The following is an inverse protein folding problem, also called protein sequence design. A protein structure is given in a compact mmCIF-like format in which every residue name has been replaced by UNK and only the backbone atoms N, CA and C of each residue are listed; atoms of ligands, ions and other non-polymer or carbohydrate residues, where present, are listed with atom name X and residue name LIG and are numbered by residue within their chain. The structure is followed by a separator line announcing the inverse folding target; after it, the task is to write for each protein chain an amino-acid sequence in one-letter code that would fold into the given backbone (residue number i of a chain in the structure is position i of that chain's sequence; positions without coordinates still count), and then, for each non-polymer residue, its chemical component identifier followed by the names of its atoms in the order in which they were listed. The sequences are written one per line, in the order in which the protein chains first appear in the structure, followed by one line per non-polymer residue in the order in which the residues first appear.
data_IF_115159214819
#
_entry.id   IF_115159214819
#
_cell.length_a   1.000
_cell.length_b   1.000
_cell.length_c   1.000
_cell.angle_alpha   90.00
_cell.angle_beta   90.00
_cell.angle_gamma   90.00
#
_symmetry.space_group_name_H-M   'P 1'
#
loop_
_entity.id
_entity.type
_entity.pdbx_description
1 polymer ?
#
# COMPACT_ATOMS: atom_id res chain seq x y z
N UNK A 1 71.21 -8.54 14.05
CA UNK A 1 69.92 -9.56 13.25
C UNK A 1 68.86 -8.79 14.25
N UNK A 2 67.63 -8.00 13.54
CA UNK A 2 66.41 -7.71 13.95
C UNK A 2 65.95 -8.92 13.29
N UNK A 3 65.11 -9.65 14.46
CA UNK A 3 63.86 -10.36 14.08
C UNK A 3 62.39 -9.71 14.05
N UNK A 4 61.91 -9.54 12.64
CA UNK A 4 60.46 -9.58 12.86
C UNK A 4 59.75 -10.34 12.78
N UNK A 5 58.96 -10.09 13.65
CA UNK A 5 57.65 -10.90 14.01
C UNK A 5 56.40 -10.56 13.29
N UNK A 6 55.81 -11.53 12.46
CA UNK A 6 54.54 -10.94 11.36
C UNK A 6 53.06 -11.63 12.28
N UNK A 7 52.59 -10.42 12.29
CA UNK A 7 51.39 -10.36 13.28
C UNK A 7 50.53 -10.91 12.48
N UNK A 8 49.55 -12.08 12.55
CA UNK A 8 48.76 -12.56 11.66
C UNK A 8 47.28 -12.07 11.79
N UNK A 9 46.83 -11.71 11.51
CA UNK A 9 45.56 -10.96 11.35
C UNK A 9 44.37 -12.08 10.97
N UNK A 10 43.83 -12.35 12.18
CA UNK A 10 42.54 -13.43 11.69
C UNK A 10 41.36 -13.02 11.12
N UNK A 11 41.27 -12.85 10.19
CA UNK A 11 39.74 -12.23 9.50
C UNK A 11 38.85 -13.49 9.68
N UNK A 12 37.92 -13.18 10.58
CA UNK A 12 36.72 -13.09 10.87
C UNK A 12 35.85 -13.68 9.55
N UNK A 13 35.60 -14.88 8.52
CA UNK A 13 35.25 -14.88 7.44
C UNK A 13 33.72 -15.15 7.97
N UNK A 14 32.51 -13.91 7.82
CA UNK A 14 31.17 -13.99 8.09
C UNK A 14 30.73 -14.84 6.42
N UNK A 15 30.25 -16.42 7.14
CA UNK A 15 29.64 -17.01 5.93
C UNK A 15 28.57 -16.66 5.91
N UNK A 16 28.32 -15.71 5.09
CA UNK A 16 26.90 -15.31 4.62
C UNK A 16 26.10 -16.73 3.66
N UNK A 17 25.44 -17.53 4.71
CA UNK A 17 24.65 -18.90 4.10
C UNK A 17 23.61 -17.68 3.05
N UNK A 18 23.70 -17.94 1.51
CA UNK A 18 22.93 -18.06 0.75
C UNK A 18 22.40 -19.33 0.72
N UNK A 19 20.87 -18.91 1.11
CA UNK A 19 20.13 -19.90 0.63
C UNK A 19 19.92 -20.79 -0.77
N UNK A 20 19.77 -22.18 -1.15
CA UNK A 20 20.04 -22.30 -2.06
C UNK A 20 19.07 -22.02 -2.67
N UNK A 21 19.10 -21.77 -4.35
CA UNK A 21 18.17 -21.04 -4.95
C UNK A 21 16.60 -21.66 -5.25
N UNK A 22 16.30 -23.21 -4.75
CA UNK A 22 15.50 -23.94 -5.08
C UNK A 22 14.38 -24.03 -4.21
N UNK A 23 14.83 -23.87 -2.76
CA UNK A 23 14.31 -23.58 -1.62
C UNK A 23 13.28 -22.32 -1.57
N UNK A 24 11.76 -22.88 -1.33
CA UNK A 24 10.41 -22.21 -1.62
C UNK A 24 10.47 -21.64 -0.26
N UNK A 25 10.18 -19.88 -0.09
CA UNK A 25 9.95 -19.42 1.40
C UNK A 25 8.78 -20.10 1.67
N UNK A 26 8.93 -20.62 3.14
CA UNK A 26 7.88 -21.28 3.80
C UNK A 26 6.48 -19.96 4.06
N UNK A 27 5.72 -20.41 4.12
CA UNK A 27 4.14 -19.60 4.58
C UNK A 27 4.76 -18.70 5.69
N UNK A 28 5.38 -18.78 6.34
CA UNK A 28 5.55 -18.80 7.80
C UNK A 28 5.93 -16.77 7.93
N UNK A 29 7.08 -16.49 7.27
CA UNK A 29 7.59 -15.42 6.98
C UNK A 29 6.33 -14.48 6.48
N UNK A 30 5.31 -15.14 5.54
CA UNK A 30 5.00 -14.37 4.56
C UNK A 30 3.24 -13.83 6.11
N UNK A 31 2.89 -15.20 6.93
CA UNK A 31 1.75 -14.87 7.78
C UNK A 31 2.34 -14.22 8.87
N UNK A 32 3.75 -14.02 9.28
CA UNK A 32 3.74 -12.97 9.86
C UNK A 32 3.85 -11.87 9.25
N UNK A 33 4.07 -11.62 8.41
CA UNK A 33 3.96 -10.23 7.66
C UNK A 33 2.47 -9.79 8.14
N UNK A 34 1.77 -10.67 7.62
CA UNK A 34 0.56 -10.23 7.48
C UNK A 34 -0.32 -10.18 9.16
N UNK A 35 0.25 -11.25 9.86
CA UNK A 35 -0.31 -10.41 11.46
C UNK A 35 0.66 -9.10 11.97
N UNK A 36 1.79 -8.79 11.61
CA UNK A 36 2.05 -7.60 11.88
C UNK A 36 1.76 -6.76 11.25
N UNK A 37 0.91 -6.57 9.78
CA UNK A 37 0.74 -5.15 9.01
C UNK A 37 -0.62 -4.63 10.18
N UNK A 38 -0.92 -3.25 10.95
CA UNK A 38 -2.07 -2.59 11.27
C UNK A 38 -2.41 -1.39 10.72
N UNK A 39 -3.47 -0.92 10.96
CA UNK A 39 -3.58 0.38 11.26
C UNK A 39 -2.90 1.67 11.81
N UNK A 40 -2.23 2.10 11.21
CA UNK A 40 -1.38 2.78 12.25
C UNK A 40 -1.56 4.42 11.31
N UNK A 41 -2.58 5.44 12.40
CA UNK A 41 -2.83 6.36 12.28
C UNK A 41 -1.68 7.43 12.90
N UNK A 42 -1.03 7.19 13.36
CA UNK A 42 0.47 8.40 13.90
C UNK A 42 1.50 8.12 13.17
N UNK A 43 1.63 8.51 12.32
CA UNK A 43 2.89 8.97 11.13
C UNK A 43 3.70 10.34 11.07
N UNK A 44 4.55 10.59 10.93
CA UNK A 44 5.68 11.45 10.54
C UNK A 44 6.31 11.52 9.28
N UNK A 45 6.29 12.52 8.85
CA UNK A 45 6.84 12.82 7.43
C UNK A 45 8.61 11.94 6.96
N UNK A 46 8.83 11.26 8.09
CA UNK A 46 9.79 10.39 8.10
C UNK A 46 9.83 9.12 7.75
N UNK A 47 10.92 8.66 6.70
CA UNK A 47 10.76 7.26 6.33
C UNK A 47 12.27 6.64 6.92
N UNK A 48 11.78 5.41 7.26
CA UNK A 48 13.33 4.56 7.61
C UNK A 48 13.71 3.78 6.55
N UNK A 49 13.40 4.08 4.88
CA UNK A 49 13.79 3.41 3.85
C UNK A 49 13.74 4.74 2.82
N UNK A 50 14.73 4.56 2.08
CA UNK A 50 14.58 6.05 0.77
C UNK A 50 13.28 5.32 -0.29
N UNK A 51 13.13 6.65 -0.87
CA UNK A 51 11.95 6.95 -1.41
C UNK A 51 12.03 5.62 -3.00
N UNK A 52 13.21 5.60 -3.16
CA UNK A 52 13.60 4.63 -4.21
C UNK A 52 12.84 3.05 -3.97
N UNK A 53 13.10 2.83 -2.63
CA UNK A 53 12.83 1.24 -1.99
C UNK A 53 11.19 1.28 -1.89
N UNK A 54 10.32 2.16 -1.33
CA UNK A 54 8.78 2.58 -1.69
C UNK A 54 8.23 2.42 -3.06
N UNK A 55 9.07 2.79 -4.21
CA UNK A 55 8.64 2.89 -5.93
C UNK A 55 8.76 1.55 -5.89
N UNK A 56 9.92 0.88 -5.39
CA UNK A 56 10.43 -0.61 -5.80
C UNK A 56 9.51 -1.41 -5.80
N UNK A 57 9.00 -1.49 -4.59
CA UNK A 57 7.70 -1.87 -3.48
C UNK A 57 6.83 -1.89 -4.39
N UNK A 58 5.97 -0.44 -5.07
CA UNK A 58 4.94 -0.50 -5.52
C UNK A 58 4.95 -1.27 -6.33
N UNK A 59 6.09 -0.95 -7.41
CA UNK A 59 6.51 -1.70 -8.82
C UNK A 59 6.04 -2.92 -8.85
N UNK A 60 6.69 -3.58 -7.87
CA UNK A 60 6.86 -5.05 -7.51
C UNK A 60 5.29 -5.81 -7.60
N UNK A 61 4.55 -4.81 -6.71
CA UNK A 61 3.35 -4.76 -6.05
C UNK A 61 2.24 -4.95 -7.54
N UNK A 62 2.35 -4.14 -8.15
CA UNK A 62 1.64 -3.76 -9.10
C UNK A 62 1.78 -4.81 -10.30
N UNK A 63 3.53 -5.54 -10.54
CA UNK A 63 3.75 -6.34 -11.68
C UNK A 63 3.68 -7.87 -11.11
N UNK A 64 3.07 -8.02 -10.14
CA UNK A 64 2.92 -9.65 -9.23
C UNK A 64 1.60 -9.83 -8.53
N UNK A 65 0.71 -9.06 -7.98
CA UNK A 65 -0.23 -8.76 -7.90
C UNK A 65 -0.97 -9.71 -9.06
N UNK A 66 -2.11 -11.20 -8.37
CA UNK A 66 -2.75 -11.29 -9.40
C UNK A 66 -4.14 -10.80 -9.97
N UNK A 67 -4.15 -10.96 -11.10
CA UNK A 67 -6.08 -10.10 -11.82
C UNK A 67 -7.13 -11.33 -12.53
N UNK A 68 -7.65 -11.28 -12.24
CA UNK A 68 -8.83 -12.19 -13.02
C UNK A 68 -8.15 -12.29 -14.98
N UNK A 69 -7.88 -13.50 -14.77
CA UNK A 69 -7.52 -13.43 -16.78
C UNK A 69 -6.29 -12.61 -17.05
N UNK A 70 -5.64 -12.49 -15.82
CA UNK A 70 -4.37 -11.63 -15.57
C UNK A 70 -4.65 -10.20 -16.67
N UNK A 71 -5.61 -9.80 -15.97
CA UNK A 71 -6.16 -8.66 -16.93
C UNK A 71 -5.16 -7.57 -16.58
N UNK A 72 -4.61 -7.26 -15.30
CA UNK A 72 -3.80 -6.53 -14.62
C UNK A 72 -4.31 -5.15 -14.39
N UNK A 73 -5.27 -4.55 -14.54
CA UNK A 73 -6.21 -3.97 -14.35
C UNK A 73 -5.86 -2.78 -13.57
N UNK A 74 -5.03 -3.21 -12.03
CA UNK A 74 -5.21 -2.24 -11.21
C UNK A 74 -3.64 -1.20 -11.70
N UNK A 75 -4.05 0.32 -11.13
CA UNK A 75 -2.82 1.18 -11.42
C UNK A 75 -2.63 1.41 -10.05
N UNK A 76 -1.37 2.26 -9.89
CA UNK A 76 -0.56 2.56 -8.91
C UNK A 76 -0.21 4.20 -9.15
N UNK A 77 -0.29 5.19 -8.54
CA UNK A 77 0.64 6.42 -8.49
C UNK A 77 0.78 6.90 -6.79
N UNK A 78 2.31 7.27 -6.93
CA UNK A 78 2.93 7.12 -5.24
C UNK A 78 3.52 9.05 -5.51
N UNK A 79 2.42 9.25 -4.15
CA UNK A 79 2.69 10.56 -4.07
C UNK A 79 3.95 10.62 -3.02
N UNK A 80 4.48 11.56 -3.03
CA UNK A 80 5.34 12.05 -1.94
C UNK A 80 5.73 13.51 -1.80
N UNK A 81 5.99 14.15 -0.67
CA UNK A 81 6.84 15.86 -0.67
C UNK A 81 5.18 16.57 -1.23
N UNK A 82 5.89 17.45 -1.96
CA UNK A 82 4.97 18.21 -2.18
C UNK A 82 3.32 18.00 -3.19
N UNK A 83 3.41 17.04 -3.13
CA UNK A 83 2.38 16.04 -4.47
C UNK A 83 1.50 15.13 -2.94
N UNK A 84 2.01 14.64 -2.58
CA UNK A 84 1.35 14.16 -0.95
C UNK A 84 0.72 15.40 -0.03
N UNK A 85 1.29 16.10 0.18
CA UNK A 85 0.73 17.35 0.84
C UNK A 85 -0.78 17.97 -0.54
N UNK A 86 -0.19 18.01 -1.22
CA UNK A 86 -1.50 18.72 -2.20
C UNK A 86 -2.42 17.91 -2.57
N UNK A 87 -2.45 16.35 -2.70
CA UNK A 87 -3.60 15.95 -2.05
C UNK A 87 -4.11 15.80 -1.01
N UNK A 88 -3.79 15.72 -0.25
CA UNK A 88 -4.57 16.03 1.49
C UNK A 88 -4.92 17.29 1.36
N UNK A 89 -4.73 18.54 0.72
CA UNK A 89 -5.25 20.15 0.29
C UNK A 89 -6.68 19.57 -0.25
N UNK A 90 -6.50 19.09 -1.07
CA UNK A 90 -7.69 18.57 -1.84
C UNK A 90 -8.80 17.89 -1.31
N UNK A 91 -8.45 16.98 -0.39
CA UNK A 91 -9.56 16.22 0.58
C UNK A 91 -9.91 17.18 1.80
N UNK A 92 -8.64 18.01 2.80
CA UNK A 92 -9.48 19.28 3.13
C UNK A 92 -10.80 20.24 2.64
N UNK A 93 -10.53 20.81 1.24
CA UNK A 93 -11.39 21.29 0.47
C UNK A 93 -12.63 20.50 0.03
N UNK A 94 -12.35 19.41 -0.54
CA UNK A 94 -13.62 18.48 -0.82
C UNK A 94 -14.23 18.50 0.80
N UNK A 95 -14.28 18.05 1.72
CA UNK A 95 -14.58 17.93 2.85
C UNK A 95 -15.06 19.13 3.41
N UNK A 96 -14.55 20.36 3.60
CA UNK A 96 -15.01 21.20 3.83
C UNK A 96 -16.52 21.61 3.38
N UNK A 97 -16.53 21.80 1.92
CA UNK A 97 -17.90 21.74 1.55
C UNK A 97 -19.03 20.96 1.33
N UNK A 98 -18.75 20.01 2.31
CA UNK A 98 -20.10 18.74 2.60
C UNK A 98 -20.26 18.50 4.01
N UNK A 99 -19.49 19.02 4.32
CA UNK A 99 -19.42 18.70 6.34
C UNK A 99 -20.04 20.21 6.84
N UNK A 100 -21.03 19.79 8.05
CA UNK A 100 -21.24 21.21 8.68
C UNK A 100 -19.85 21.93 9.34
N UNK A 101 -20.05 23.23 9.38
CA UNK A 101 -19.00 23.87 9.96
C UNK A 101 -18.74 23.58 11.07
N UNK A 102 -19.34 23.30 12.31
CA UNK A 102 -19.05 22.77 13.46
C UNK A 102 -18.63 21.35 13.23
N UNK A 103 -18.48 20.83 12.46
CA UNK A 103 -17.85 19.20 12.33
C UNK A 103 -16.48 19.00 11.31
N UNK A 104 -16.79 20.55 11.10
CA UNK A 104 -14.97 20.57 10.15
C UNK A 104 -13.85 20.21 10.82
N UNK A 105 -13.64 20.88 12.28
CA UNK A 105 -12.68 20.83 12.69
C UNK A 105 -11.67 19.90 13.40
N UNK A 106 -12.91 18.52 13.68
CA UNK A 106 -12.53 17.10 13.56
C UNK A 106 -12.25 16.66 12.66
N UNK A 107 -12.59 16.94 11.48
CA UNK A 107 -12.29 16.54 9.87
C UNK A 107 -11.06 16.79 9.27
N UNK A 108 -10.96 18.12 10.02
CA UNK A 108 -9.11 18.83 9.31
C UNK A 108 -8.23 18.46 10.02
N UNK A 109 -8.36 18.21 11.38
CA UNK A 109 -7.56 17.64 12.34
C UNK A 109 -7.12 15.98 12.12
N UNK A 110 -7.79 15.39 11.81
CA UNK A 110 -7.76 14.04 10.86
C UNK A 110 -6.91 14.09 9.24
N UNK A 111 -7.78 14.82 8.85
CA UNK A 111 -6.58 15.34 7.52
C UNK A 111 -5.62 15.49 7.59
N UNK A 112 -5.14 16.69 8.57
CA UNK A 112 -4.03 16.71 8.66
C UNK A 112 -3.00 15.66 8.86
N UNK A 113 -3.62 14.82 9.93
CA UNK A 113 -3.13 13.85 10.57
C UNK A 113 -2.41 12.46 9.22
N UNK A 114 -3.15 12.53 8.37
CA UNK A 114 -2.77 11.79 7.19
C UNK A 114 -1.51 12.62 6.47
N UNK A 115 -2.01 14.18 6.20
CA UNK A 115 -0.86 14.93 5.70
C UNK A 115 0.34 15.02 5.93
N UNK A 116 0.60 14.46 7.63
CA UNK A 116 2.00 14.03 8.92
C UNK A 116 2.42 12.93 7.94
N UNK A 117 1.74 11.95 6.96
CA UNK A 117 2.86 11.03 6.46
C UNK A 117 3.68 11.54 5.50
N UNK A 118 4.50 10.45 5.79
CA UNK A 118 5.63 10.58 4.37
C UNK A 118 5.22 10.81 3.03
N UNK A 119 4.31 9.96 2.55
CA UNK A 119 3.50 9.73 1.34
C UNK A 119 2.26 8.72 1.19
N UNK A 120 1.55 9.08 0.10
CA UNK A 120 0.77 8.37 -0.12
C UNK A 120 0.67 7.71 -1.49
N UNK A 121 0.27 6.15 -1.55
CA UNK A 121 0.00 5.13 -2.50
C UNK A 121 -1.45 5.72 -2.89
N UNK A 122 -1.71 6.53 -4.46
CA UNK A 122 -3.53 6.32 -4.68
C UNK A 122 -3.62 4.96 -5.75
N UNK A 123 -4.62 4.20 -5.53
CA UNK A 123 -5.19 2.51 -6.17
C UNK A 123 -5.96 3.22 -7.16
N UNK A 124 -5.92 2.63 -8.34
CA UNK A 124 -7.29 3.24 -9.34
C UNK A 124 -7.14 1.70 -9.80
N UNK A 125 -8.05 1.51 -10.15
CA UNK A 125 -8.71 0.54 -11.47
C UNK A 125 -8.80 1.30 -12.65
N UNK A 126 -8.58 0.43 -13.79
CA UNK A 126 -8.47 1.04 -15.40
C UNK A 126 -9.64 0.31 -16.05
N UNK A 127 -10.87 0.98 -16.26
CA UNK A 127 -12.32 0.55 -16.48
C UNK A 127 -11.83 0.31 -18.04
N UNK A 128 -11.21 1.04 -18.88
CA UNK A 128 -11.00 0.76 -20.24
C UNK A 128 -10.64 -1.05 -20.31
N UNK A 129 -9.49 -1.39 -19.23
CA UNK A 129 -9.35 -2.89 -19.20
C UNK A 129 -10.27 -3.77 -18.91
N UNK A 130 -11.24 -3.28 -17.73
CA UNK A 130 -12.60 -3.75 -17.14
C UNK A 130 -13.46 -4.10 -18.53
N UNK A 131 -13.61 -3.05 -19.01
CA UNK A 131 -14.46 -3.22 -20.45
C UNK A 131 -13.66 -4.24 -21.70
N UNK A 132 -13.06 -3.81 -21.90
CA UNK A 132 -12.42 -4.57 -22.61
C UNK A 132 -12.40 -5.97 -22.86
N UNK A 133 -12.35 -6.75 -21.42
CA UNK A 133 -12.71 -8.15 -20.79
C UNK A 133 -14.42 -8.24 -21.11
N UNK A 134 -15.23 -7.46 -20.79
CA UNK A 134 -16.70 -7.78 -20.92
C UNK A 134 -17.05 -7.70 -22.02
N UNK A 135 -16.14 -6.87 -23.37
CA UNK A 135 -16.59 -6.83 -24.63
C UNK A 135 -15.85 -8.21 -25.24
N UNK A 136 -15.29 -8.56 -24.69
CA UNK A 136 -13.97 -10.18 -24.88
C UNK A 136 -14.52 -11.36 -24.69
N UNK A 137 -16.15 -11.33 -23.45
CA UNK A 137 -16.16 -11.91 -23.02
C UNK A 137 -17.23 -12.18 -22.32
N UNK A 138 -18.62 -12.06 -23.14
CA UNK A 138 -19.60 -11.50 -22.98
C UNK A 138 -20.57 -12.15 -21.67
N UNK A 139 -20.28 -13.76 -21.29
CA UNK A 139 -20.41 -14.44 -20.36
C UNK A 139 -20.43 -14.24 -19.15
N UNK A 140 -18.78 -13.49 -19.27
CA UNK A 140 -18.74 -13.03 -17.88
C UNK A 140 -18.85 -11.71 -17.45
N UNK A 141 -19.31 -10.52 -18.59
CA UNK A 141 -19.25 -9.77 -18.55
C UNK A 141 -19.86 -8.90 -17.28
N UNK A 142 -21.13 -9.55 -16.45
CA UNK A 142 -20.96 -8.81 -15.55
C UNK A 142 -20.39 -8.76 -14.22
N UNK A 143 -19.62 -9.72 -13.93
CA UNK A 143 -18.23 -9.83 -13.34
C UNK A 143 -17.25 -9.33 -13.50
N UNK A 144 -17.12 -9.18 -14.08
CA UNK A 144 -15.64 -8.33 -14.15
C UNK A 144 -15.56 -6.69 -13.80
N UNK A 145 -15.92 -5.95 -13.72
CA UNK A 145 -16.36 -5.15 -12.04
C UNK A 145 -16.14 -5.45 -10.93
N UNK A 146 -16.92 -6.46 -10.34
CA UNK A 146 -16.37 -7.02 -9.00
C UNK A 146 -15.20 -7.71 -8.95
N UNK A 147 -14.63 -8.79 -10.16
CA UNK A 147 -13.19 -9.33 -10.51
C UNK A 147 -12.08 -8.00 -10.09
N UNK A 148 -12.51 -6.73 -10.83
CA UNK A 148 -11.24 -5.82 -10.93
C UNK A 148 -11.03 -5.27 -9.66
N UNK A 149 -12.02 -5.04 -8.52
CA UNK A 149 -12.24 -4.66 -6.82
C UNK A 149 -11.99 -5.55 -5.96
N UNK A 150 -11.48 -6.80 -6.64
CA UNK A 150 -10.94 -8.14 -5.82
C UNK A 150 -9.10 -8.03 -6.20
N UNK A 151 -9.04 -7.55 -7.22
CA UNK A 151 -7.64 -7.46 -7.84
C UNK A 151 -7.17 -5.99 -7.02
N UNK A 152 -7.65 -5.17 -6.73
CA UNK A 152 -7.56 -3.81 -6.33
C UNK A 152 -6.79 -4.05 -4.91
N UNK A 153 -8.44 -4.69 -4.08
CA UNK A 153 -7.97 -4.87 -2.51
C UNK A 153 -6.53 -6.15 -2.70
N UNK A 154 -6.33 -7.09 -3.43
CA UNK A 154 -4.94 -7.65 -3.52
C UNK A 154 -3.37 -6.65 -3.47
N UNK A 155 -3.99 -5.98 -4.87
CA UNK A 155 -2.31 -4.98 -4.64
C UNK A 155 -2.46 -4.06 -3.53
N UNK A 156 -3.97 -3.43 -3.13
CA UNK A 156 -3.58 -2.54 -1.84
C UNK A 156 -3.21 -3.18 -0.53
N UNK A 157 -3.41 -4.25 0.13
CA UNK A 157 -2.91 -5.19 0.94
C UNK A 157 -1.39 -5.59 0.64
N UNK A 158 -1.16 -5.34 -0.29
CA UNK A 158 0.87 -5.97 -0.84
C UNK A 158 1.09 -5.14 -0.53
N UNK A 159 1.47 -3.87 -1.02
CA UNK A 159 1.77 -2.61 -0.83
C UNK A 159 1.78 -2.24 0.92
N UNK A 160 0.36 -2.48 1.02
CA UNK A 160 0.08 -1.89 2.72
C UNK A 160 1.44 -2.88 3.60
N UNK A 161 1.10 -4.51 3.31
CA UNK A 161 1.83 -5.17 4.07
C UNK A 161 3.43 -5.18 3.85
N UNK A 162 3.69 -5.28 2.68
CA UNK A 162 5.40 -4.62 2.29
C UNK A 162 5.81 -3.53 2.88
N UNK A 163 5.13 -2.45 2.83
CA UNK A 163 5.64 -1.08 3.44
C UNK A 163 5.82 -1.43 4.65
N UNK A 164 4.99 -1.75 5.73
CA UNK A 164 4.80 -2.56 7.06
C UNK A 164 5.71 -3.31 7.53
N UNK A 165 6.20 -3.78 6.47
CA UNK A 165 7.41 -4.96 6.78
C UNK A 165 8.94 -3.96 6.70
N UNK A 166 8.64 -3.33 5.94
CA UNK A 166 9.90 -2.34 5.66
C UNK A 166 10.24 -1.40 7.03
N UNK A 167 8.92 -1.40 8.09
CA UNK A 167 9.02 -0.76 9.36
C UNK A 167 8.55 0.68 9.35
N UNK A 168 7.60 0.83 7.93
CA UNK A 168 6.80 2.26 8.17
C UNK A 168 5.07 1.82 8.34
N UNK A 169 4.68 2.45 9.08
CA UNK A 169 3.22 2.52 9.29
C UNK A 169 2.34 3.05 8.20
N UNK A 170 1.20 2.41 8.02
CA UNK A 170 0.18 3.31 7.03
C UNK A 170 -1.29 2.69 7.37
N UNK A 171 -2.43 3.61 6.59
CA UNK A 171 -3.10 3.18 6.75
C UNK A 171 -4.26 3.84 5.47
N UNK A 172 -5.19 2.86 5.46
CA UNK A 172 -5.60 3.21 4.14
C UNK A 172 -7.74 3.87 4.02
N UNK A 173 -7.28 5.08 3.10
CA UNK A 173 -8.76 6.08 2.89
C UNK A 173 -9.46 5.94 1.96
N UNK A 174 -10.19 6.11 1.87
CA UNK A 174 -11.28 6.33 0.71
C UNK A 174 -12.36 7.92 0.66
N UNK A 175 -11.68 8.74 -0.13
CA UNK A 175 -12.05 10.00 -0.03
C UNK A 175 -12.68 10.27 -1.80
N UNK A 176 -12.74 9.00 -2.46
CA UNK A 176 -13.74 9.26 -3.67
C UNK A 176 -15.04 9.06 -2.96
N UNK A 177 -16.09 9.72 -4.25
CA UNK A 177 -15.81 10.34 -5.43
C UNK A 177 -15.36 12.01 -4.97
N UNK A 178 -15.09 12.59 -4.02
CA UNK A 178 -14.50 13.49 -3.53
C UNK A 178 -13.58 14.38 -3.90
N UNK A 179 -12.56 13.17 -4.18
CA UNK A 179 -11.41 14.60 -4.70
C UNK A 179 -11.05 13.90 -6.38
N UNK A 180 -11.99 13.25 -6.78
CA UNK A 180 -11.11 12.14 -7.96
C UNK A 180 -11.07 13.51 -8.93
N UNK A 181 -11.62 14.31 -9.50
CA UNK A 181 -11.67 15.38 -10.43
C UNK A 181 -9.96 16.20 -10.53
N UNK A 182 -10.49 16.68 -9.15
CA UNK A 182 -8.75 17.25 -8.66
C UNK A 182 -7.49 16.29 -8.65
N UNK A 183 -7.24 14.78 -8.51
CA UNK A 183 -6.63 14.10 -8.67
C UNK A 183 -6.30 13.73 -10.22
N UNK A 184 -7.42 13.43 -10.97
CA UNK A 184 -7.06 13.70 -12.58
C UNK A 184 -6.48 14.56 -13.09
N UNK A 185 -6.79 15.48 -12.96
CA UNK A 185 -6.55 16.95 -13.28
C UNK A 185 -5.01 17.01 -12.49
N UNK A 186 -4.39 17.27 -11.30
CA UNK A 186 -3.50 17.42 -10.65
C UNK A 186 -2.50 16.34 -11.44
N UNK A 187 -2.42 15.03 -11.28
CA UNK A 187 -1.43 14.00 -11.82
C UNK A 187 -2.14 13.66 -13.58
N UNK A 188 -2.50 13.78 -13.97
CA UNK A 188 -2.52 13.65 -15.11
C UNK A 188 -3.36 12.44 -15.62
N UNK A 189 -3.90 11.71 -14.62
CA UNK A 189 -4.28 10.44 -14.59
C UNK A 189 -5.27 10.23 -15.71
N UNK A 190 -5.34 9.05 -16.45
CA UNK A 190 -6.57 8.80 -17.76
C UNK A 190 -7.77 9.23 -17.07
N UNK A 191 -9.17 9.16 -18.09
CA UNK A 191 -10.60 9.09 -17.60
C UNK A 191 -10.91 7.88 -17.18
N UNK A 192 -10.03 6.53 -17.82
CA UNK A 192 -10.61 5.23 -17.50
C UNK A 192 -9.82 5.19 -16.16
N UNK A 193 -8.81 5.67 -15.49
CA UNK A 193 -8.53 5.77 -13.92
C UNK A 193 -9.61 5.79 -13.16
N UNK A 194 -10.01 5.42 -12.47
CA UNK A 194 -11.23 5.04 -11.14
C UNK A 194 -10.60 4.96 -10.14
N UNK A 195 -10.08 6.06 -9.30
CA UNK A 195 -9.82 6.08 -7.92
C UNK A 195 -10.50 5.23 -6.90
N UNK A 196 -9.91 4.37 -6.46
CA UNK A 196 -10.49 2.89 -5.66
C UNK A 196 -10.15 3.95 -4.05
N UNK A 197 -8.42 3.78 -3.53
CA UNK A 197 -8.09 3.94 -2.08
C UNK A 197 -6.84 5.16 -1.95
N UNK A 198 -7.01 5.45 -0.79
CA UNK A 198 -5.42 6.32 -0.72
C UNK A 198 -4.78 5.58 0.20
N UNK A 199 -3.81 4.86 0.43
CA UNK A 199 -2.64 4.54 1.20
C UNK A 199 -1.83 5.49 1.97
N UNK A 200 -2.01 6.20 2.87
CA UNK A 200 -0.57 6.94 4.21
C UNK A 200 -0.23 5.94 4.47
N UNK A 201 1.28 6.37 4.42
CA UNK A 201 2.52 6.24 5.17
C UNK A 201 3.59 7.00 5.42
N UNK A 202 4.00 6.93 6.57
CA UNK A 202 4.73 7.23 7.16
C UNK A 202 6.22 6.73 8.14
N UNK A 203 6.70 7.15 9.14
CA UNK A 203 7.70 6.62 9.97
C UNK A 203 6.35 6.37 10.80
N UNK A 204 5.84 5.54 12.01
CA UNK A 204 4.89 4.89 12.93
C UNK A 204 5.40 5.77 14.03
N UNK A 205 4.75 7.33 14.95
CA UNK A 205 4.91 7.85 16.25
C UNK A 205 4.50 7.56 17.23
N UNK A 206 3.73 6.02 17.11
CA UNK A 206 2.72 5.81 18.13
C UNK A 206 2.46 4.08 17.73
N UNK A 207 2.18 3.13 18.20
CA UNK A 207 1.36 1.54 18.05
C UNK A 207 0.55 1.54 17.43
N UNK A 208 0.10 0.78 16.64
CA UNK A 208 -1.35 0.36 17.01
C UNK A 208 -1.88 0.21 18.09
N UNK A 209 -3.83 0.56 18.00
CA UNK A 209 -4.45 0.62 19.11
C UNK A 209 -4.69 -1.09 19.46
N UNK A 210 -5.26 -1.43 19.78
CA UNK A 210 -5.73 -3.21 20.14
C UNK A 210 -6.91 -3.65 19.21
N UNK A 211 -6.44 -4.48 18.91
CA UNK A 211 -7.38 -5.40 17.84
C UNK A 211 -7.78 -6.70 18.57
N UNK A 212 -9.18 -6.76 18.19
CA UNK A 212 -10.32 -7.58 18.56
C UNK A 212 -10.83 -8.84 17.15
N UNK A 213 -11.02 -9.56 17.85
CA UNK A 213 -10.93 -11.22 16.59
C UNK A 213 -12.68 -11.61 17.20
N UNK A 214 -12.97 -11.59 16.10
CA UNK A 214 -14.02 -12.76 16.23
C UNK A 214 -14.32 -13.99 16.32
N UNK A 215 -15.00 -15.05 16.83
CA UNK A 215 -14.10 -16.58 16.73
C UNK A 215 -14.24 -17.38 15.44
N UNK A 216 -13.22 -17.77 15.41
CA UNK A 216 -12.90 -19.11 14.14
C UNK A 216 -14.05 -19.70 13.30
N UNK A 217 -14.41 -20.12 14.42
CA UNK A 217 -15.48 -21.16 13.76
C UNK A 217 -16.38 -20.57 13.08
N UNK A 218 -17.06 -19.17 13.18
CA UNK A 218 -18.30 -18.46 12.74
C UNK A 218 -17.48 -18.13 11.50
N UNK A 219 -16.26 -18.16 11.29
CA UNK A 219 -15.96 -17.92 10.05
C UNK A 219 -15.37 -18.35 9.06
N UNK A 220 -14.67 -19.72 9.42
CA UNK A 220 -13.98 -21.07 8.81
C UNK A 220 -14.99 -21.99 8.83
N UNK A 221 -15.05 -22.72 7.77
CA UNK A 221 -15.61 -24.11 7.83
C UNK A 221 -14.90 -25.60 7.16
N UNK A 222 -13.98 -26.43 8.16
CA UNK A 222 -13.52 -27.63 7.52
C UNK A 222 -14.38 -28.74 7.02
N UNK A 223 -14.25 -29.10 6.01
CA UNK A 223 -15.09 -30.44 5.19
C UNK A 223 -13.90 -31.75 5.59
N UNK A 224 -14.15 -32.65 5.89
CA UNK A 224 -12.79 -33.68 5.98
C UNK A 224 -13.84 -35.22 5.83
#
# INVERSE_FOLDING_TARGET
MRSYVAQVHASTNMSATFAAPNEKPGAGAFLEAVKARRTIYALSKDSPIPDERIIEIVNEAVKHCPSSFNSQSSRAVVLLGAHHDKLWDFAKAAIKAVVPAEAYPASEQRLNGFQNGHGTVLFFEDEAVVKGLQDAMPTYAAHFPAWSEHAHGLLAFTVWTALEAEGLGANLQHYSPLIDADVAREFSTPESWKLKAQLVFGAPTAPAGPKEFKPLEERVKVFQ
#
